data_IF_902826567194
#
_entry.id   IF_902826567194
#
_cell.length_a   1.000
_cell.length_b   1.000
_cell.length_c   1.000
_cell.angle_alpha   90.00
_cell.angle_beta   90.00
_cell.angle_gamma   90.00
#
_symmetry.space_group_name_H-M   'P 1'
#
loop_
_entity.id
_entity.type
_entity.pdbx_description
1 polymer ?
#
# COMPACT_ATOMS: atom_id res chain seq x y z
N UNK A 1 10.11 -21.83 7.85
CA UNK A 1 8.27 -21.30 7.95
C UNK A 1 8.14 -19.95 7.35
N UNK A 2 7.17 -20.02 6.57
CA UNK A 2 7.10 -19.13 5.05
C UNK A 2 6.58 -18.35 5.70
N UNK A 3 6.73 -16.84 6.45
CA UNK A 3 5.55 -15.77 7.12
C UNK A 3 5.86 -14.54 5.97
N UNK A 4 4.86 -14.45 5.24
CA UNK A 4 4.67 -13.22 4.19
C UNK A 4 4.15 -12.21 4.91
N UNK A 5 4.97 -10.52 4.94
CA UNK A 5 4.46 -9.60 5.30
C UNK A 5 3.79 -9.15 4.33
N UNK A 6 3.01 -8.88 3.84
CA UNK A 6 2.03 -8.25 2.64
C UNK A 6 1.79 -6.85 2.79
N UNK A 7 2.61 -5.82 2.67
CA UNK A 7 2.30 -4.65 3.25
C UNK A 7 1.74 -4.08 2.04
N UNK A 8 0.14 -3.42 2.11
CA UNK A 8 -0.35 -3.07 1.29
C UNK A 8 -0.35 -1.61 0.65
N UNK A 9 0.60 -0.64 1.12
CA UNK A 9 0.29 0.87 0.74
C UNK A 9 0.04 1.50 -0.42
N UNK A 10 -1.17 1.91 -0.49
CA UNK A 10 -1.32 3.55 -1.14
C UNK A 10 -1.56 4.64 -0.25
N UNK A 11 -0.56 5.86 -0.74
CA UNK A 11 -0.58 6.64 -0.25
C UNK A 11 -0.89 7.86 -1.11
N UNK A 12 -2.01 7.51 -2.44
CA UNK A 12 -2.60 8.72 -3.42
C UNK A 12 -1.84 9.19 -4.37
N UNK A 13 -2.15 9.03 -5.49
CA UNK A 13 -2.73 9.57 -6.79
C UNK A 13 -0.84 10.84 -7.05
N UNK A 14 -0.71 10.24 -8.26
CA UNK A 14 0.31 11.15 -8.87
C UNK A 14 0.11 12.55 -9.27
N UNK A 15 1.07 13.30 -8.86
CA UNK A 15 1.40 14.91 -8.88
C UNK A 15 1.21 15.28 -10.74
N UNK A 16 -0.21 16.14 -11.27
CA UNK A 16 0.25 16.52 -11.88
C UNK A 16 1.10 17.31 -12.62
N UNK A 17 2.56 16.10 -13.51
CA UNK A 17 3.42 17.60 -14.16
C UNK A 17 2.87 18.86 -15.27
N UNK A 18 3.04 19.70 -13.77
CA UNK A 18 2.72 21.41 -14.88
C UNK A 18 3.83 21.62 -15.53
N UNK A 19 4.19 21.47 -16.57
CA UNK A 19 5.54 22.38 -17.76
C UNK A 19 5.07 23.64 -17.38
N UNK A 20 5.99 24.46 -17.08
CA UNK A 20 6.18 25.49 -16.80
C UNK A 20 5.71 26.44 -17.19
N UNK A 21 4.86 27.44 -17.27
CA UNK A 21 4.55 28.86 -18.21
C UNK A 21 3.55 29.90 -17.58
N UNK A 22 3.90 30.52 -16.71
CA UNK A 22 3.49 32.56 -16.62
C UNK A 22 2.44 32.34 -15.84
N UNK A 23 2.27 33.46 -14.96
CA UNK A 23 1.39 34.33 -14.09
C UNK A 23 0.46 33.96 -13.45
N UNK A 24 0.55 34.67 -12.78
CA UNK A 24 -0.47 35.46 -11.24
C UNK A 24 -2.12 34.46 -11.42
N UNK A 25 -2.47 33.93 -9.96
CA UNK A 25 -3.37 34.18 -8.93
C UNK A 25 -3.55 32.91 -7.56
N UNK A 26 -3.70 33.46 -6.32
CA UNK A 26 -4.13 32.72 -5.14
C UNK A 26 -4.41 31.75 -5.05
N UNK A 27 -3.43 32.04 -3.74
CA UNK A 27 -2.67 30.66 -3.28
C UNK A 27 -4.19 29.91 -2.21
N UNK A 28 -4.54 29.01 -3.30
CA UNK A 28 -4.64 27.84 -2.75
C UNK A 28 -3.82 27.10 -2.04
N UNK A 29 -3.84 26.80 -1.08
CA UNK A 29 -2.86 25.52 -0.38
C UNK A 29 -3.69 24.33 -0.94
N UNK A 30 -3.13 23.98 -2.03
CA UNK A 30 -3.68 22.46 -3.00
C UNK A 30 -3.54 21.56 -2.17
N UNK A 31 -4.10 20.93 -1.36
CA UNK A 31 -4.00 19.76 -0.17
C UNK A 31 -3.98 18.45 -0.73
N UNK A 32 -2.46 18.33 -0.88
CA UNK A 32 -1.79 17.46 -1.42
C UNK A 32 -0.51 16.57 -0.47
N UNK A 33 -0.17 15.36 -1.15
CA UNK A 33 0.08 14.36 -0.73
C UNK A 33 1.03 13.26 -1.32
N UNK A 34 2.06 12.91 -0.56
CA UNK A 34 2.77 11.62 -1.59
C UNK A 34 2.49 10.55 -1.34
N UNK A 35 2.13 9.74 -2.96
CA UNK A 35 1.89 8.18 -2.72
C UNK A 35 3.78 7.64 -3.36
N UNK A 36 3.32 6.16 -3.70
CA UNK A 36 3.96 5.28 -4.64
C UNK A 36 3.28 5.30 -5.66
N UNK A 37 4.19 5.90 -6.38
CA UNK A 37 3.78 6.18 -8.40
C UNK A 37 3.86 4.75 -8.53
N UNK A 38 4.32 3.33 -8.35
CA UNK A 38 4.26 2.19 -9.22
C UNK A 38 4.24 0.98 -8.06
N UNK A 39 3.82 -0.09 -8.51
CA UNK A 39 4.24 -1.47 -7.65
C UNK A 39 5.36 -1.32 -7.26
N UNK A 40 5.51 -1.87 -6.02
CA UNK A 40 7.06 -1.98 -5.59
C UNK A 40 6.73 -4.17 -4.94
N UNK A 41 7.99 -4.26 -4.92
CA UNK A 41 7.95 -6.07 -3.84
C UNK A 41 9.77 -5.73 -3.31
N UNK A 42 9.43 -6.88 -2.80
CA UNK A 42 10.70 -6.70 -1.75
C UNK A 42 10.78 -7.77 -1.01
N UNK A 43 12.29 -9.18 -1.25
CA UNK A 43 11.92 -9.92 -0.25
C UNK A 43 12.82 -9.87 0.84
N UNK A 44 12.96 -10.17 1.71
CA UNK A 44 13.74 -10.56 2.93
C UNK A 44 13.66 -11.50 3.88
N UNK A 45 15.01 -12.51 4.39
CA UNK A 45 15.05 -13.33 4.70
C UNK A 45 15.71 -13.33 6.11
N UNK A 46 14.67 -13.59 7.16
CA UNK A 46 15.39 -13.45 8.57
C UNK A 46 15.40 -14.80 9.03
N UNK A 47 16.56 -15.38 9.86
CA UNK A 47 16.26 -16.77 9.79
C UNK A 47 15.49 -17.95 9.33
N UNK A 48 15.15 -18.78 9.27
CA UNK A 48 13.90 -19.88 8.75
C UNK A 48 12.66 -18.77 7.98
N UNK A 49 12.72 -17.55 8.40
CA UNK A 49 11.53 -17.18 7.80
C UNK A 49 11.99 -16.44 6.09
N UNK A 50 10.97 -15.95 5.78
CA UNK A 50 10.84 -14.99 4.09
C UNK A 50 9.78 -14.59 4.11
N UNK A 51 10.00 -13.00 4.17
CA UNK A 51 8.91 -11.92 4.51
C UNK A 51 9.11 -11.51 2.88
N UNK A 52 8.15 -11.08 2.51
CA UNK A 52 7.22 -10.59 0.66
C UNK A 52 6.75 -9.82 1.13
N UNK A 53 7.12 -8.62 0.69
CA UNK A 53 6.47 -7.19 0.79
C UNK A 53 6.06 -6.55 -0.43
N UNK A 54 4.70 -5.90 -0.42
CA UNK A 54 4.16 -5.49 -1.86
C UNK A 54 3.87 -3.91 -1.07
N UNK A 55 4.20 -2.82 -1.92
CA UNK A 55 3.29 -1.58 -1.53
C UNK A 55 2.90 -0.82 -3.77
N UNK A 56 1.40 -1.28 -3.43
CA UNK A 56 0.75 -1.15 -4.75
C UNK A 56 -0.11 0.09 -4.38
N UNK A 57 -0.23 0.92 -5.21
CA UNK A 57 -1.00 1.91 -5.41
C UNK A 57 -2.79 1.55 -5.43
N UNK A 58 -3.67 1.72 -4.56
CA UNK A 58 -5.19 1.42 -4.64
C UNK A 58 -5.72 2.73 -4.24
N UNK A 59 -6.55 3.64 -5.41
CA UNK A 59 -7.33 4.58 -5.26
C UNK A 59 -8.93 4.25 -3.94
N UNK A 60 -9.18 3.03 -3.71
CA UNK A 60 -10.27 2.43 -3.53
C UNK A 60 -9.76 1.30 -2.90
N UNK A 61 -11.48 0.90 -1.99
CA UNK A 61 -10.68 -0.51 -1.12
C UNK A 61 -11.01 -1.63 -2.25
N UNK A 62 -11.78 -1.23 -2.99
CA UNK A 62 -12.02 -2.40 -4.26
C UNK A 62 -11.20 -2.74 -4.89
N UNK A 63 -10.21 -1.68 -5.41
CA UNK A 63 -8.68 -2.04 -6.05
C UNK A 63 -7.52 -2.40 -4.83
N UNK A 64 -7.97 -2.53 -3.49
CA UNK A 64 -6.72 -2.87 -2.53
C UNK A 64 -7.95 -4.60 -2.39
N UNK A 65 -8.67 -4.90 -2.44
CA UNK A 65 -9.65 -6.29 -2.16
C UNK A 65 -8.84 -7.08 -3.52
N UNK A 66 -9.29 -6.45 -4.51
CA UNK A 66 -8.82 -7.59 -5.85
C UNK A 66 -6.99 -7.43 -6.03
N UNK A 67 -6.16 -6.63 -5.61
CA UNK A 67 -5.13 -6.71 -5.41
C UNK A 67 -4.65 -8.20 -4.27
N UNK A 68 -4.80 -7.56 -2.95
CA UNK A 68 -4.87 -8.64 -1.70
C UNK A 68 -5.17 -10.02 -2.37
N UNK A 69 -6.57 -10.39 -3.16
CA UNK A 69 -7.06 -11.68 -3.89
C UNK A 69 -6.27 -12.13 -4.54
N UNK A 70 -5.37 -11.25 -5.36
CA UNK A 70 -4.86 -12.07 -6.44
C UNK A 70 -3.28 -12.46 -5.66
N UNK A 71 -2.40 -11.54 -4.48
CA UNK A 71 -1.20 -11.90 -3.92
C UNK A 71 -1.61 -13.05 -3.06
N UNK A 72 -3.25 -13.70 -2.68
CA UNK A 72 -3.31 -14.24 -1.95
C UNK A 72 -3.35 -16.02 -2.76
N UNK A 73 -3.58 -15.57 -4.19
CA UNK A 73 -3.77 -16.64 -4.99
C UNK A 73 -2.38 -17.08 -5.66
N UNK A 74 -1.65 -15.63 -5.84
CA UNK A 74 -0.07 -15.92 -6.15
C UNK A 74 0.60 -16.53 -4.62
N UNK A 75 0.56 -16.52 -3.86
CA UNK A 75 1.19 -16.86 -2.38
C UNK A 75 0.65 -17.66 -1.60
N UNK A 76 -0.07 -19.17 -2.57
CA UNK A 76 -1.22 -19.70 -1.15
C UNK A 76 -1.05 -20.54 -0.39
N UNK A 77 0.14 -20.59 -0.38
CA UNK A 77 1.55 -20.96 0.77
C UNK A 77 2.04 -20.31 1.62
N UNK A 78 1.66 -18.82 2.18
CA UNK A 78 1.90 -18.16 2.97
C UNK A 78 1.31 -18.55 3.90
N UNK A 79 2.03 -18.61 5.44
CA UNK A 79 0.96 -18.52 6.28
C UNK A 79 0.39 -17.73 6.88
N UNK A 80 0.94 -16.42 6.81
CA UNK A 80 0.04 -15.28 7.25
C UNK A 80 -0.02 -14.38 5.57
N UNK A 81 -1.03 -13.39 5.60
CA UNK A 81 -1.18 -12.33 4.53
C UNK A 81 -1.40 -11.10 5.60
N UNK A 82 -0.57 -10.80 6.19
CA UNK A 82 -0.72 -9.57 7.48
C UNK A 82 -0.99 -8.20 6.15
N UNK A 83 -1.96 -7.12 6.20
CA UNK A 83 -1.92 -6.18 5.35
C UNK A 83 -2.33 -4.91 6.32
N UNK A 84 -1.89 -3.52 5.51
CA UNK A 84 -2.79 -2.38 5.41
C UNK A 84 -3.11 -1.16 4.50
N UNK A 85 -4.11 -0.97 4.67
CA UNK A 85 -4.65 0.27 3.78
C UNK A 85 -4.56 1.80 4.19
N UNK A 86 -4.61 2.65 3.85
CA UNK A 86 -5.81 3.69 3.57
C UNK A 86 -5.97 4.81 2.33
N UNK A 87 -7.14 4.42 2.06
CA UNK A 87 -7.86 5.12 0.75
C UNK A 87 -8.51 6.37 1.40
N UNK A 88 -9.17 7.19 0.11
CA UNK A 88 -9.71 8.59 0.17
C UNK A 88 -8.66 9.36 0.34
N UNK A 89 -9.18 10.71 0.01
CA UNK A 89 -8.13 12.54 0.31
C UNK A 89 -8.12 12.53 1.93
N UNK A 90 -9.28 12.08 2.38
CA UNK A 90 -8.99 12.99 4.27
C UNK A 90 -8.56 11.27 4.87
N UNK A 91 -7.88 10.56 3.85
CA UNK A 91 -7.20 8.87 5.05
C UNK A 91 -8.50 8.69 6.18
N UNK A 92 -9.71 8.47 5.64
CA UNK A 92 -10.44 7.50 6.65
C UNK A 92 -10.65 6.86 6.80
N UNK A 93 -10.48 5.87 5.27
CA UNK A 93 -10.81 4.78 4.84
C UNK A 93 -9.28 3.94 5.14
N UNK A 94 -9.15 3.72 6.44
CA UNK A 94 -8.12 2.63 6.69
C UNK A 94 -8.28 1.41 7.32
N UNK A 95 -7.45 0.51 7.14
CA UNK A 95 -7.72 -1.06 7.57
C UNK A 95 -6.04 -1.14 7.87
N UNK A 96 -6.44 -2.18 8.98
CA UNK A 96 -5.02 -3.23 8.68
C UNK A 96 -5.26 -4.29 9.46
N UNK A 97 -4.29 -5.33 9.59
CA UNK A 97 -4.63 -7.19 9.92
C UNK A 97 -3.74 -7.85 10.03
N UNK A 98 -3.24 -8.55 10.90
CA UNK A 98 -2.06 -8.86 11.48
C UNK A 98 -2.46 -10.87 11.12
N UNK A 99 -3.27 -10.52 10.19
CA UNK A 99 -3.67 -11.90 9.92
C UNK A 99 -3.06 -13.28 10.94
N UNK A 100 -3.27 -13.35 12.08
CA UNK A 100 -3.22 -14.46 12.84
C UNK A 100 -1.55 -14.47 13.56
N UNK A 101 -0.90 -13.17 13.70
CA UNK A 101 -0.03 -12.24 13.90
C UNK A 101 -0.14 -12.65 15.71
N UNK A 102 0.46 -12.21 16.56
CA UNK A 102 0.18 -11.56 17.70
C UNK A 102 -0.25 -10.19 17.62
N UNK A 103 -1.41 -9.61 18.41
CA UNK A 103 -1.72 -8.84 18.17
C UNK A 103 -0.66 -7.16 17.91
N UNK A 104 -0.53 -6.62 16.95
CA UNK A 104 0.10 -5.39 16.94
C UNK A 104 1.80 -5.86 16.36
N UNK A 105 1.87 -7.31 15.60
CA UNK A 105 3.52 -7.50 15.55
C UNK A 105 3.75 -7.45 14.15
N UNK A 106 2.45 -7.26 13.16
CA UNK A 106 2.73 -7.07 11.65
C UNK A 106 2.77 -5.83 11.00
#
# INVERSE_FOLDING_TARGET
MLLMFMLLFKIARPMSQKSHKGNEEMHHDDDSYLTIAARQETEIKILASRFLSYAIPCDTVEQFTDALDALRREHYNANHHCYAYRCGFDGSDFRYSDDGEPNGTA
#
